data_IF_815883269862
#
_entry.id   IF_815883269862
#
_cell.length_a   1.000
_cell.length_b   1.000
_cell.length_c   1.000
_cell.angle_alpha   90.00
_cell.angle_beta   90.00
_cell.angle_gamma   90.00
#
_symmetry.space_group_name_H-M   'P 1'
#
loop_
_entity.id
_entity.type
_entity.pdbx_description
1 polymer ?
#
# COMPACT_ATOMS: atom_id res chain seq x y z
N UNK A 1 -58.19 15.41 -1.21
CA UNK A 1 -57.12 15.67 -0.41
C UNK A 1 -56.42 15.59 -0.86
N UNK A 2 -54.97 16.82 -0.90
CA UNK A 2 -53.83 16.40 -1.56
C UNK A 2 -52.61 15.28 -0.64
N UNK A 3 -51.97 14.68 -0.76
CA UNK A 3 -51.16 14.32 -0.28
C UNK A 3 -49.81 13.07 -0.91
N UNK A 4 -49.96 13.15 -2.12
CA UNK A 4 -49.27 12.27 -2.90
C UNK A 4 -47.93 12.06 -3.60
N UNK A 5 -47.08 13.67 -2.78
CA UNK A 5 -46.33 14.10 -3.80
C UNK A 5 -44.91 14.40 -2.54
N UNK A 6 -45.31 13.94 -1.49
CA UNK A 6 -44.43 14.19 -0.49
C UNK A 6 -43.06 12.68 -0.49
N UNK A 7 -43.42 11.50 -0.77
CA UNK A 7 -42.70 10.63 -0.94
C UNK A 7 -41.93 10.34 -1.88
N UNK A 8 -41.45 10.68 -3.05
CA UNK A 8 -41.28 10.37 -3.86
C UNK A 8 -40.02 11.42 -4.30
N UNK A 9 -40.03 12.78 -3.51
CA UNK A 9 -38.58 13.67 -3.39
C UNK A 9 -37.41 13.14 -3.00
N UNK A 10 -38.11 11.99 -1.69
CA UNK A 10 -36.71 11.80 -0.28
C UNK A 10 -36.32 10.54 -0.85
N UNK A 11 -36.78 9.80 -1.65
CA UNK A 11 -35.49 8.56 -2.28
C UNK A 11 -34.91 8.92 -3.33
N UNK A 12 -34.74 10.44 -3.81
CA UNK A 12 -33.20 10.86 -4.32
C UNK A 12 -32.23 11.44 -3.35
N UNK A 13 -32.22 11.25 -2.59
CA UNK A 13 -31.06 11.20 -1.60
C UNK A 13 -30.95 9.96 -0.85
N UNK A 14 -30.81 9.52 -1.60
CA UNK A 14 -29.40 8.10 -1.12
C UNK A 14 -28.16 8.96 -1.52
N UNK A 15 -28.04 9.49 -0.61
CA UNK A 15 -26.56 9.89 -0.46
C UNK A 15 -25.91 8.35 0.01
N UNK A 16 -25.21 8.39 -1.62
CA UNK A 16 -24.13 6.66 -1.97
C UNK A 16 -23.15 7.27 -0.21
N UNK A 17 -23.63 7.05 0.70
CA UNK A 17 -22.57 6.87 1.62
C UNK A 17 -21.58 5.94 1.49
N UNK A 18 -20.74 5.76 0.14
CA UNK A 18 -20.30 4.24 -0.09
C UNK A 18 -18.53 4.80 -0.69
N UNK A 19 -18.23 5.53 0.99
CA UNK A 19 -16.78 6.00 0.72
C UNK A 19 -15.93 5.43 1.82
N UNK A 20 -16.60 4.78 2.63
CA UNK A 20 -16.18 4.40 3.49
C UNK A 20 -16.42 2.74 4.49
N UNK A 21 -16.63 1.63 3.51
CA UNK A 21 -16.22 0.43 4.27
C UNK A 21 -14.96 0.42 4.79
N UNK A 22 -15.08 0.12 6.19
CA UNK A 22 -13.79 -0.12 6.67
C UNK A 22 -12.76 -1.22 5.87
N UNK A 23 -12.47 -1.47 4.88
CA UNK A 23 -11.48 -2.04 4.11
C UNK A 23 -10.27 -1.31 3.54
N UNK A 24 -8.90 -1.63 4.36
CA UNK A 24 -8.21 -0.70 4.13
C UNK A 24 -7.27 -1.02 2.26
N UNK A 25 -8.05 0.01 1.74
CA UNK A 25 -7.48 0.12 -0.04
C UNK A 25 -5.96 -0.17 -0.18
N UNK A 26 -5.52 -0.90 -0.70
CA UNK A 26 -4.28 -1.35 -1.03
C UNK A 26 -3.36 -0.60 -1.59
N UNK A 27 -3.53 0.74 -2.08
CA UNK A 27 -2.78 1.91 -2.21
C UNK A 27 -2.82 2.47 -1.23
N UNK A 28 -3.58 2.59 -0.13
CA UNK A 28 -3.37 3.79 1.32
C UNK A 28 -2.22 3.03 1.70
N UNK A 29 -2.44 1.00 2.14
CA UNK A 29 -1.67 0.68 2.48
C UNK A 29 -0.28 0.87 1.73
N UNK A 30 -0.12 0.66 0.63
CA UNK A 30 1.27 0.85 -0.43
C UNK A 30 1.95 1.67 0.36
N UNK A 31 1.07 3.09 0.25
CA UNK A 31 1.74 4.26 0.59
C UNK A 31 2.51 4.60 2.09
N UNK A 32 1.76 3.68 2.98
CA UNK A 32 2.07 3.70 4.39
C UNK A 32 3.31 2.70 4.42
N UNK A 33 3.44 1.41 3.99
CA UNK A 33 4.62 0.65 3.60
C UNK A 33 6.06 1.10 2.43
N UNK A 34 5.25 2.09 1.84
CA UNK A 34 6.53 2.27 0.76
C UNK A 34 8.00 3.43 0.83
N UNK A 35 7.68 3.99 2.36
CA UNK A 35 9.16 4.54 3.06
C UNK A 35 9.81 3.14 3.46
N UNK A 36 9.16 2.58 3.76
CA UNK A 36 9.93 0.92 4.56
C UNK A 36 10.41 0.37 3.47
N UNK A 37 9.85 -0.10 2.58
CA UNK A 37 10.27 -0.59 1.30
C UNK A 37 11.67 0.07 0.70
N UNK A 38 11.05 1.46 0.58
CA UNK A 38 12.11 2.27 0.15
C UNK A 38 13.38 2.37 0.89
N UNK A 39 13.07 2.56 2.04
CA UNK A 39 14.65 2.15 2.85
C UNK A 39 15.34 0.59 2.49
N UNK A 40 14.42 -0.15 2.37
CA UNK A 40 14.98 -1.60 2.45
C UNK A 40 15.76 -1.63 0.57
N UNK A 41 15.03 -1.23 -0.06
CA UNK A 41 15.45 -1.20 -1.30
C UNK A 41 17.21 -0.15 -0.89
N UNK A 42 17.30 0.71 -0.55
CA UNK A 42 18.22 1.58 -0.65
C UNK A 42 19.47 0.92 0.09
N UNK A 43 18.77 0.08 1.23
CA UNK A 43 19.97 -0.42 1.91
C UNK A 43 20.59 -1.33 1.51
N UNK A 44 19.91 -2.43 0.27
CA UNK A 44 19.94 -3.41 -0.40
C UNK A 44 21.15 -3.02 -1.55
N UNK A 45 21.02 -2.06 -2.27
CA UNK A 45 21.75 -1.51 -3.16
C UNK A 45 23.24 -0.86 -2.97
N UNK A 46 23.00 0.08 -1.89
CA UNK A 46 24.15 0.18 -1.16
C UNK A 46 25.11 -0.75 -0.93
N UNK A 47 24.86 -1.97 0.22
CA UNK A 47 25.46 -3.13 0.00
C UNK A 47 25.70 -3.83 -1.07
N UNK A 48 25.11 -4.01 -2.10
CA UNK A 48 25.47 -4.77 -3.56
C UNK A 48 26.49 -3.79 -3.90
N UNK A 49 26.69 -2.30 -4.12
CA UNK A 49 27.42 -1.32 -4.53
C UNK A 49 28.74 -1.73 -4.09
N UNK A 50 28.92 -2.12 -2.57
CA UNK A 50 30.21 -2.84 -1.61
C UNK A 50 30.38 -3.97 -2.13
N UNK A 51 29.68 -4.98 -2.26
CA UNK A 51 29.06 -5.82 -2.85
C UNK A 51 29.92 -5.77 -4.31
N UNK A 52 30.07 -5.08 -5.10
CA UNK A 52 30.69 -4.61 -6.79
C UNK A 52 31.93 -3.85 -6.41
N UNK A 53 32.53 -3.48 -5.80
CA UNK A 53 33.30 -3.14 -4.82
C UNK A 53 34.34 -4.38 -5.43
N UNK A 54 34.37 -5.84 -5.04
CA UNK A 54 35.22 -7.10 -5.01
C UNK A 54 35.31 -7.30 -6.34
N UNK A 55 34.65 -7.21 -7.00
CA UNK A 55 34.89 -7.74 -8.84
C UNK A 55 34.97 -5.90 -9.54
N UNK A 56 35.34 -4.98 -9.13
CA UNK A 56 36.35 -4.01 -9.77
C UNK A 56 34.97 -2.85 -10.11
N UNK A 57 33.50 -3.13 -10.00
CA UNK A 57 33.05 -2.26 -10.11
C UNK A 57 32.90 -1.06 -9.02
N UNK A 58 32.67 0.56 -9.29
CA UNK A 58 32.43 1.33 -8.82
C UNK A 58 31.14 0.94 -7.61
N UNK A 59 31.71 1.67 -6.10
CA UNK A 59 31.12 1.93 -4.95
C UNK A 59 30.08 2.81 -5.70
N UNK A 60 28.89 2.46 -4.95
CA UNK A 60 27.45 2.88 -5.57
C UNK A 60 27.62 3.90 -4.03
N UNK A 61 27.27 5.30 -4.60
CA UNK A 61 27.29 6.47 -3.16
C UNK A 61 26.05 5.95 -2.65
N UNK A 62 25.95 6.38 -1.30
CA UNK A 62 24.74 6.14 -0.51
C UNK A 62 23.79 7.13 -1.31
N UNK A 63 24.16 8.11 -1.63
CA UNK A 63 22.77 9.83 -2.07
C UNK A 63 22.34 8.56 -3.79
N UNK A 64 23.28 7.66 -4.70
CA UNK A 64 22.88 7.44 -5.53
C UNK A 64 21.78 6.17 -5.25
N UNK A 65 22.33 5.24 -4.17
CA UNK A 65 21.43 4.35 -3.76
C UNK A 65 20.03 4.80 -3.53
N UNK A 66 20.02 5.73 -2.59
CA UNK A 66 18.87 6.58 -2.28
C UNK A 66 17.76 6.83 -3.90
N UNK A 67 18.51 7.66 -4.63
CA UNK A 67 17.99 8.20 -5.81
C UNK A 67 17.38 6.72 -7.04
N UNK A 68 18.28 5.96 -6.84
CA UNK A 68 18.32 4.40 -7.59
C UNK A 68 16.72 3.82 -6.74
N UNK A 69 16.92 3.81 -5.10
CA UNK A 69 15.71 2.79 -4.38
C UNK A 69 14.40 3.50 -4.51
N UNK A 70 14.20 5.16 -5.10
CA UNK A 70 12.99 5.79 -5.58
C UNK A 70 11.77 4.93 -6.65
N UNK A 71 12.54 4.67 -7.91
CA UNK A 71 12.05 4.06 -9.24
C UNK A 71 12.00 2.46 -8.48
N UNK A 72 12.69 2.03 -8.20
CA UNK A 72 12.69 0.54 -8.01
C UNK A 72 11.86 0.01 -6.38
N UNK A 73 11.77 1.21 -5.69
CA UNK A 73 10.92 0.61 -4.41
C UNK A 73 9.27 0.90 -4.60
N UNK A 74 8.90 1.69 -5.95
CA UNK A 74 7.78 1.72 -5.79
C UNK A 74 7.06 0.30 -6.59
N UNK A 75 7.94 -0.77 -7.64
CA UNK A 75 7.73 -1.93 -7.64
C UNK A 75 7.85 -2.85 -5.89
N UNK A 76 8.61 -2.47 -5.41
CA UNK A 76 8.89 -3.32 -4.08
C UNK A 76 7.86 -2.93 -3.17
N UNK A 77 7.50 -1.97 -3.11
CA UNK A 77 6.23 -1.39 -2.06
C UNK A 77 4.83 -1.88 -2.25
N UNK A 78 4.70 -1.72 -3.81
CA UNK A 78 3.44 -2.52 -4.54
C UNK A 78 3.29 -3.95 -3.93
N UNK A 79 4.74 -4.89 -3.99
CA UNK A 79 4.33 -6.14 -3.93
C UNK A 79 4.17 -6.54 -2.69
N UNK A 80 4.85 -5.62 -1.53
CA UNK A 80 4.34 -5.70 0.02
C UNK A 80 2.62 -5.23 0.46
N UNK A 81 2.96 -4.60 -0.04
CA UNK A 81 1.77 -3.85 -0.13
C UNK A 81 0.21 -4.98 -0.49
N UNK A 82 0.85 -5.91 -1.67
CA UNK A 82 -0.36 -6.84 -2.11
C UNK A 82 -0.17 -8.29 -1.12
N UNK A 83 0.72 -8.56 -0.55
CA UNK A 83 1.10 -9.19 0.80
C UNK A 83 0.56 -9.44 1.66
N UNK A 84 0.75 -7.44 2.20
CA UNK A 84 -0.28 -7.30 3.81
C UNK A 84 -1.58 -7.39 3.45
N UNK A 85 -2.31 -7.06 2.18
CA UNK A 85 -3.41 -6.64 1.79
C UNK A 85 -3.99 -8.81 2.03
N UNK A 86 -3.08 -9.51 1.55
CA UNK A 86 -3.38 -10.91 2.03
C UNK A 86 -3.52 -11.42 2.68
N UNK A 87 -3.08 -11.00 3.65
CA UNK A 87 -2.82 -10.65 5.17
C UNK A 87 -3.66 -11.08 5.82
N UNK A 88 -4.24 -8.97 5.92
CA UNK A 88 -5.48 -8.78 6.14
C UNK A 88 -7.00 -9.67 5.46
N UNK A 89 -6.82 -9.82 4.41
CA UNK A 89 -7.69 -10.62 4.07
C UNK A 89 -8.39 -11.98 4.30
N UNK A 90 -7.24 -12.30 5.16
CA UNK A 90 -6.82 -13.84 5.70
C UNK A 90 -7.39 -13.84 7.12
N UNK A 91 -6.40 -12.77 8.15
CA UNK A 91 -6.89 -12.36 9.19
C UNK A 91 -8.95 -12.52 9.20
N UNK A 92 -9.30 -11.45 8.45
CA UNK A 92 -10.88 -11.34 8.56
C UNK A 92 -11.54 -12.37 8.35
N UNK A 93 -11.06 -13.25 7.35
CA UNK A 93 -11.47 -14.99 7.23
C UNK A 93 -11.15 -15.80 8.25
N UNK A 94 -10.49 -15.56 9.45
CA UNK A 94 -10.43 -16.18 10.70
C UNK A 94 -11.65 -15.14 11.62
N UNK A 95 -12.70 -15.88 11.81
CA UNK A 95 -13.68 -15.42 12.54
C UNK A 95 -13.35 -16.25 13.96
N UNK A 96 -12.72 -15.29 14.93
CA UNK A 96 -13.00 -15.47 16.30
C UNK A 96 -13.21 -16.91 16.52
N UNK A 97 -12.80 -17.55 16.79
CA UNK A 97 -12.75 -19.71 16.75
C UNK A 97 -12.73 -19.45 18.39
N UNK A 98 -12.88 -18.61 19.22
CA UNK A 98 -12.89 -18.74 21.05
C UNK A 98 -14.50 -18.12 20.98
N UNK A 99 -15.29 -19.45 21.60
CA UNK A 99 -15.08 -20.25 22.41
C UNK A 99 -16.40 -20.31 23.05
#
# INVERSE_FOLDING_TARGET
MPGTKASRAEAGKQVSTSGADGHWSIRKLAVLLYPFAAATVAINLFMLGLMGQAIGLPAISPALAIWASLPLGIPAGWMAARWVRGLMDEAERRPRREG
#
